data_IF_315768647668
#
_entry.id   IF_315768647668
#
_cell.length_a   1.000
_cell.length_b   1.000
_cell.length_c   1.000
_cell.angle_alpha   90.00
_cell.angle_beta   90.00
_cell.angle_gamma   90.00
#
_symmetry.space_group_name_H-M   'P 1'
#
loop_
_entity.id
_entity.type
_entity.pdbx_description
1 polymer ?
#
# COMPACT_ATOMS: atom_id res chain seq x y z
N UNK A 1 23.53 4.40 -9.15
CA UNK A 1 21.89 4.92 -9.27
C UNK A 1 21.42 3.64 -9.53
N UNK A 2 21.19 2.74 -8.95
CA UNK A 2 20.40 1.60 -8.91
C UNK A 2 19.35 1.50 -9.43
N UNK A 3 18.91 1.42 -11.08
CA UNK A 3 17.71 1.39 -11.36
C UNK A 3 16.71 0.52 -10.49
N UNK A 4 15.53 1.23 -10.18
CA UNK A 4 14.77 0.47 -9.38
C UNK A 4 13.95 -0.33 -10.40
N UNK A 5 13.71 -1.35 -10.04
CA UNK A 5 13.19 -2.38 -10.71
C UNK A 5 11.90 -2.28 -11.16
N UNK A 6 11.61 -2.24 -12.58
CA UNK A 6 10.93 -1.72 -13.67
C UNK A 6 8.98 -2.41 -12.81
N UNK A 7 8.30 -2.10 -12.58
CA UNK A 7 7.24 -2.88 -12.36
C UNK A 7 6.74 -3.56 -13.47
N UNK A 8 6.85 -4.98 -13.22
CA UNK A 8 6.27 -5.82 -14.25
C UNK A 8 5.25 -6.73 -13.71
N UNK A 9 4.09 -6.11 -14.40
CA UNK A 9 2.81 -7.42 -14.44
C UNK A 9 3.11 -8.37 -14.62
N UNK A 10 3.98 -9.03 -15.70
CA UNK A 10 3.63 -10.25 -16.37
C UNK A 10 4.67 -11.23 -14.66
N UNK A 11 5.59 -10.65 -14.43
CA UNK A 11 6.35 -11.45 -13.42
C UNK A 11 5.68 -11.51 -11.62
N UNK A 12 4.73 -10.72 -11.54
CA UNK A 12 3.83 -10.69 -10.37
C UNK A 12 2.70 -11.51 -10.84
N UNK A 13 2.35 -12.04 -11.51
CA UNK A 13 1.02 -12.88 -11.95
C UNK A 13 1.89 -13.94 -12.13
N UNK A 14 3.18 -14.21 -12.60
CA UNK A 14 3.15 -15.47 -12.29
C UNK A 14 3.89 -15.98 -10.95
N UNK A 15 3.83 -15.20 -10.19
CA UNK A 15 4.17 -15.32 -8.75
C UNK A 15 2.96 -15.86 -8.20
N UNK A 16 2.37 -14.84 -8.40
CA UNK A 16 0.92 -15.23 -8.04
C UNK A 16 0.12 -17.08 -8.82
N UNK A 17 0.54 -17.52 -9.44
CA UNK A 17 0.47 -18.31 -10.05
C UNK A 17 0.85 -19.82 -9.36
N UNK A 18 2.25 -18.94 -9.22
CA UNK A 18 2.86 -20.19 -8.15
C UNK A 18 2.54 -20.34 -6.43
N UNK A 19 1.95 -19.55 -6.29
CA UNK A 19 1.56 -19.29 -4.77
C UNK A 19 0.33 -20.25 -5.08
N UNK A 20 -1.00 -20.02 -5.96
CA UNK A 20 -1.96 -21.00 -6.66
C UNK A 20 -1.33 -22.37 -6.18
N UNK A 21 -0.24 -23.09 -6.05
CA UNK A 21 0.53 -24.74 -6.04
C UNK A 21 0.67 -24.65 -4.57
N UNK A 22 0.91 -23.88 -3.60
CA UNK A 22 0.69 -24.15 -2.73
C UNK A 22 0.19 -24.36 -1.59
N UNK A 23 -0.54 -25.66 -1.32
CA UNK A 23 -1.32 -26.17 -0.59
C UNK A 23 -1.72 -25.48 0.73
N UNK A 24 -0.67 -24.94 1.21
CA UNK A 24 -1.65 -24.62 2.80
C UNK A 24 -1.91 -22.55 2.43
N UNK A 25 -1.72 -22.80 1.70
CA UNK A 25 -2.47 -20.87 1.09
C UNK A 25 -3.33 -20.86 0.20
N UNK A 26 -3.87 -21.99 -0.59
CA UNK A 26 -5.03 -22.70 -1.48
C UNK A 26 -5.89 -22.69 -0.77
N UNK A 27 -5.69 -23.49 0.65
CA UNK A 27 -7.11 -23.89 1.51
C UNK A 27 -7.62 -22.54 1.91
N UNK A 28 -6.85 -21.45 2.31
CA UNK A 28 -7.43 -20.10 2.79
C UNK A 28 -7.57 -19.26 1.38
N UNK A 29 -7.26 -19.11 0.82
CA UNK A 29 -6.72 -17.79 0.00
C UNK A 29 -7.19 -17.52 -1.66
N UNK A 30 -7.55 -18.73 -1.73
CA UNK A 30 -7.63 -19.36 -3.76
C UNK A 30 -7.90 -18.28 -4.29
N UNK A 31 -9.75 -17.82 -3.61
CA UNK A 31 -10.14 -17.23 -4.80
C UNK A 31 -9.58 -15.57 -4.30
N UNK A 32 -9.17 -14.94 -3.19
CA UNK A 32 -8.13 -13.85 -3.28
C UNK A 32 -6.77 -14.17 -4.73
N UNK A 33 -6.23 -14.68 -4.61
CA UNK A 33 -5.33 -14.73 -5.28
C UNK A 33 -5.90 -14.53 -6.70
N UNK A 34 -6.73 -15.56 -7.20
CA UNK A 34 -7.22 -14.95 -8.48
C UNK A 34 -7.67 -13.74 -9.07
N UNK A 35 -8.16 -13.49 -7.46
CA UNK A 35 -9.27 -12.22 -7.77
C UNK A 35 -8.01 -10.94 -8.19
N UNK A 36 -6.92 -10.80 -7.93
CA UNK A 36 -5.65 -10.36 -7.73
C UNK A 36 -4.91 -10.58 -9.50
N UNK A 37 -5.12 -11.98 -9.82
CA UNK A 37 -4.39 -12.18 -10.99
C UNK A 37 -5.26 -11.73 -12.01
N UNK A 38 -6.52 -11.35 -12.03
CA UNK A 38 -7.70 -11.36 -12.62
C UNK A 38 -7.34 -9.83 -13.08
N UNK A 39 -7.27 -8.87 -11.53
CA UNK A 39 -7.29 -7.53 -11.82
C UNK A 39 -5.92 -7.09 -12.42
N UNK A 40 -4.84 -7.71 -12.58
CA UNK A 40 -3.16 -7.40 -13.07
C UNK A 40 -3.54 -7.66 -14.51
N UNK A 41 -4.53 -8.96 -14.75
CA UNK A 41 -4.15 -9.14 -16.20
C UNK A 41 -5.17 -8.64 -16.66
N UNK A 42 -6.32 -7.95 -16.13
CA UNK A 42 -6.91 -7.16 -16.84
C UNK A 42 -6.29 -5.53 -16.95
N UNK A 43 -6.10 -5.08 -16.05
CA UNK A 43 -5.32 -3.85 -16.14
C UNK A 43 -3.89 -4.11 -17.32
N UNK A 44 -3.12 -4.55 -17.61
CA UNK A 44 -1.86 -5.03 -18.46
C UNK A 44 -3.09 -4.97 -19.80
N UNK A 45 -4.15 -5.56 -20.01
CA UNK A 45 -4.76 -6.35 -21.77
C UNK A 45 -5.46 -4.58 -21.97
N UNK A 46 -5.98 -3.92 -20.84
CA UNK A 46 -6.51 -2.66 -20.92
C UNK A 46 -6.06 -1.42 -21.08
N UNK A 47 -4.21 -1.38 -20.52
CA UNK A 47 -3.88 -0.63 -19.64
C UNK A 47 -4.54 0.60 -19.31
N UNK A 48 -5.41 0.24 -17.86
CA UNK A 48 -6.14 0.50 -17.07
C UNK A 48 -5.39 0.87 -16.03
N UNK A 49 -5.60 2.19 -15.12
CA UNK A 49 -4.83 2.47 -14.28
C UNK A 49 -4.62 1.62 -13.06
N UNK A 50 -3.71 0.95 -12.19
CA UNK A 50 -3.33 0.58 -11.13
C UNK A 50 -3.78 1.58 -9.89
N UNK A 51 -3.79 1.22 -8.81
CA UNK A 51 -4.11 1.75 -7.49
C UNK A 51 -3.23 3.53 -7.79
N UNK A 52 -3.62 4.25 -7.87
CA UNK A 52 -4.83 4.73 -7.40
C UNK A 52 -6.42 4.44 -8.11
N UNK A 53 -6.35 4.01 -9.84
CA UNK A 53 -6.52 3.68 -10.50
C UNK A 53 -7.51 5.43 -11.03
N UNK A 54 -6.09 6.33 -11.02
CA UNK A 54 -6.24 7.86 -12.10
C UNK A 54 -4.71 8.18 -11.80
N UNK A 55 -4.45 9.02 -12.31
CA UNK A 55 -3.27 9.90 -12.45
C UNK A 55 -2.92 10.73 -11.44
N UNK A 56 -1.39 10.69 -10.77
CA UNK A 56 -1.35 11.41 -9.62
C UNK A 56 -0.08 12.24 -10.16
N UNK A 57 -0.49 13.40 -9.88
CA UNK A 57 0.64 14.72 -9.54
C UNK A 57 1.43 14.89 -8.78
N UNK A 58 0.93 14.55 -7.56
CA UNK A 58 1.41 15.10 -5.86
C UNK A 58 1.17 14.21 -4.88
N UNK A 59 2.29 14.28 -4.07
CA UNK A 59 1.53 13.45 -3.05
C UNK A 59 2.19 13.72 -1.63
N UNK A 60 1.34 13.85 -0.42
CA UNK A 60 1.85 14.24 0.74
C UNK A 60 1.96 13.56 1.90
N UNK A 61 2.74 13.30 2.63
CA UNK A 61 3.00 12.10 3.76
C UNK A 61 2.58 13.30 4.71
N UNK A 62 2.22 12.54 5.51
CA UNK A 62 1.21 12.88 6.93
C UNK A 62 1.92 12.30 8.13
N UNK A 63 2.78 12.69 9.21
CA UNK A 63 3.07 11.87 10.36
C UNK A 63 2.78 12.27 11.40
N UNK A 64 3.39 11.53 12.68
CA UNK A 64 3.57 12.31 14.30
C UNK A 64 2.19 12.55 14.43
N UNK A 65 1.13 11.53 14.51
CA UNK A 65 -0.39 11.93 14.87
C UNK A 65 -0.20 11.28 16.61
N UNK A 66 0.54 12.49 17.83
CA UNK A 66 0.42 12.24 18.75
C UNK A 66 -1.17 11.83 19.22
N UNK A 67 -1.38 10.60 19.99
CA UNK A 67 -2.23 9.86 20.60
C UNK A 67 -2.67 11.09 21.73
N UNK A 68 -3.77 11.65 21.35
CA UNK A 68 -4.31 13.08 22.65
C UNK A 68 -4.26 12.27 23.89
N UNK A 69 -3.29 12.60 24.62
CA UNK A 69 -3.47 12.66 25.91
C UNK A 69 -4.36 11.46 26.41
N UNK A 70 -3.52 9.47 26.86
CA UNK A 70 -3.89 8.98 27.50
C UNK A 70 -5.43 8.17 27.62
N UNK A 71 -6.24 9.41 27.42
CA UNK A 71 -7.72 8.57 27.92
C UNK A 71 -8.93 9.35 26.60
N UNK A 72 -8.79 9.50 25.70
CA UNK A 72 -9.35 9.62 24.21
C UNK A 72 -9.33 8.44 23.63
N UNK A 73 -10.77 7.76 23.96
CA UNK A 73 -10.88 6.72 23.08
C UNK A 73 -11.14 6.35 21.66
N UNK A 74 -10.74 7.68 21.06
CA UNK A 74 -10.61 8.00 19.40
C UNK A 74 -9.30 7.63 18.99
N UNK A 75 -9.42 6.48 18.03
CA UNK A 75 -8.27 5.85 17.54
C UNK A 75 -8.11 6.46 16.13
N UNK A 76 -9.35 7.44 15.77
CA UNK A 76 -9.68 7.61 14.40
C UNK A 76 -8.44 8.73 13.84
N UNK A 77 -7.60 8.82 12.63
CA UNK A 77 -6.77 9.70 12.31
C UNK A 77 -7.59 11.04 11.81
N UNK A 78 -8.40 11.38 11.77
CA UNK A 78 -8.87 12.40 11.31
C UNK A 78 -9.46 13.36 12.53
N UNK A 79 -9.14 12.65 13.54
CA UNK A 79 -9.72 13.47 15.01
C UNK A 79 -7.99 14.51 15.53
N UNK A 80 -7.34 13.15 14.69
CA UNK A 80 -5.78 13.59 14.92
C UNK A 80 -5.21 14.87 14.68
N UNK A 81 -4.21 15.26 15.22
CA UNK A 81 -3.18 17.19 14.34
C UNK A 81 -2.08 16.09 13.99
N UNK A 82 -1.83 16.51 12.53
CA UNK A 82 -0.13 15.60 12.10
C UNK A 82 0.64 16.60 13.05
N UNK A 83 1.79 16.18 13.39
CA UNK A 83 2.66 16.65 13.87
C UNK A 83 3.79 17.04 12.84
N UNK A 84 4.06 16.59 11.83
CA UNK A 84 4.63 17.42 10.67
C UNK A 84 3.97 16.79 9.26
N UNK A 85 3.68 16.94 7.60
CA UNK A 85 3.72 17.15 6.66
C UNK A 85 4.97 17.15 5.54
N UNK A 86 5.61 15.79 5.16
CA UNK A 86 6.52 16.29 3.95
C UNK A 86 5.82 16.44 2.46
N UNK A 87 6.37 16.83 1.51
CA UNK A 87 5.85 16.99 0.04
C UNK A 87 6.66 15.47 -0.60
N UNK A 88 6.43 14.85 -0.98
CA UNK A 88 7.14 13.50 -2.12
C UNK A 88 7.30 13.97 -3.03
N UNK A 89 8.49 13.74 -3.54
CA UNK A 89 9.31 14.17 -4.72
C UNK A 89 8.21 12.96 -5.95
N UNK A 90 9.05 13.04 -6.94
CA UNK A 90 7.96 11.95 -8.14
C UNK A 90 9.00 10.38 -8.07
N UNK A 91 9.93 10.33 -7.97
CA UNK A 91 10.81 9.04 -7.50
C UNK A 91 10.24 8.45 -6.28
N UNK A 92 10.17 9.03 -5.18
CA UNK A 92 9.10 8.64 -4.08
C UNK A 92 7.85 8.49 -4.38
N UNK A 93 6.92 9.20 -5.32
CA UNK A 93 5.58 9.07 -5.88
C UNK A 93 5.66 7.44 -6.16
N UNK A 94 6.26 7.54 -6.76
CA UNK A 94 6.40 6.20 -8.43
C UNK A 94 6.60 5.20 -7.56
N UNK A 95 7.78 5.07 -6.49
CA UNK A 95 8.22 4.37 -6.01
C UNK A 95 7.33 3.09 -5.16
N UNK A 96 6.34 4.01 -4.03
CA UNK A 96 4.92 3.93 -3.41
C UNK A 96 4.02 3.72 -4.45
N UNK A 97 3.77 3.81 -5.58
CA UNK A 97 2.37 3.30 -6.73
C UNK A 97 3.21 1.67 -7.12
N UNK A 98 4.05 1.89 -7.22
CA UNK A 98 4.95 0.58 -7.49
C UNK A 98 4.66 -0.62 -6.27
N UNK A 99 5.19 -0.14 -4.69
CA UNK A 99 4.90 -0.90 -3.77
C UNK A 99 3.36 -1.45 -3.49
N UNK A 100 2.43 -0.07 -3.74
CA UNK A 100 0.88 -0.60 -3.62
C UNK A 100 0.36 -1.31 -4.42
N UNK A 101 1.01 -1.59 -5.70
CA UNK A 101 0.04 -2.98 -6.80
C UNK A 101 1.18 -4.09 -6.64
N UNK A 102 2.16 -4.49 -5.89
CA UNK A 102 2.84 -5.29 -5.87
C UNK A 102 1.81 -6.21 -4.53
N UNK A 103 1.40 -7.18 -4.87
CA UNK A 103 0.58 -7.83 -3.46
C UNK A 103 1.62 -8.55 -2.71
N UNK A 104 3.21 -9.03 -3.29
CA UNK A 104 4.46 -9.41 -3.27
C UNK A 104 4.36 -8.72 -1.42
N UNK A 105 4.18 -7.28 -1.62
CA UNK A 105 5.16 -6.48 -0.63
C UNK A 105 3.61 -7.29 0.79
N UNK A 106 2.97 -7.76 0.80
CA UNK A 106 2.23 -8.17 1.65
C UNK A 106 2.28 -9.42 2.18
N UNK A 107 1.48 -10.09 3.25
CA UNK A 107 1.48 -11.00 3.95
C UNK A 107 -0.01 -11.77 3.72
N UNK A 108 -0.35 -13.10 3.97
CA UNK A 108 -2.05 -13.44 3.88
C UNK A 108 -1.84 -13.64 5.83
N UNK A 109 -2.14 -12.44 6.41
CA UNK A 109 -2.42 -12.31 7.69
C UNK A 109 -3.51 -11.81 8.21
N UNK A 110 -4.16 -11.35 8.77
CA UNK A 110 -4.45 -10.26 9.76
C UNK A 110 -3.69 -10.13 10.93
N UNK A 111 -3.22 -8.26 10.74
CA UNK A 111 -2.83 -8.01 12.15
C UNK A 111 -3.98 -7.70 13.19
N UNK A 112 -4.27 -7.66 14.45
CA UNK A 112 -5.50 -6.64 14.97
C UNK A 112 -5.85 -5.32 14.69
N UNK A 113 -6.78 -5.02 15.50
CA UNK A 113 -6.94 -3.46 15.47
C UNK A 113 -5.76 -2.55 15.04
N UNK A 114 -5.87 -1.87 13.95
CA UNK A 114 -4.91 -0.84 13.40
C UNK A 114 -5.02 0.44 14.31
N UNK A 115 -3.68 0.78 14.84
CA UNK A 115 -3.50 1.82 15.62
C UNK A 115 -2.73 2.68 14.63
N UNK A 116 -3.43 3.63 13.92
CA UNK A 116 -3.02 4.48 12.73
C UNK A 116 -1.95 5.35 13.26
N UNK A 117 -0.89 5.78 12.13
CA UNK A 117 0.33 6.64 12.84
C UNK A 117 0.92 7.82 11.58
N UNK A 118 0.44 7.19 10.46
CA UNK A 118 0.78 8.33 9.13
C UNK A 118 0.13 7.85 8.42
N UNK A 119 -0.29 9.08 7.17
CA UNK A 119 -1.01 8.74 5.97
C UNK A 119 -0.11 9.09 4.62
N UNK A 120 -0.36 9.20 3.57
CA UNK A 120 -0.15 9.54 2.17
C UNK A 120 -1.31 9.98 1.66
N UNK A 121 -1.33 11.08 1.32
CA UNK A 121 -2.34 11.47 0.47
C UNK A 121 -1.69 11.86 -0.83
N UNK A 122 -2.60 11.27 -1.54
CA UNK A 122 -2.12 11.25 -3.50
C UNK A 122 -3.44 12.20 -3.86
N UNK A 123 -2.51 13.24 -5.02
CA UNK A 123 -3.24 13.76 -5.53
C UNK A 123 -3.30 14.19 -6.95
N UNK A 124 -4.53 14.80 -8.07
CA UNK A 124 -4.39 14.49 -9.06
C UNK A 124 -5.05 15.59 -9.48
N UNK A 125 -4.75 16.56 -10.12
CA UNK A 125 -5.27 18.13 -10.92
C UNK A 125 -5.93 18.75 -9.38
N UNK A 126 -4.95 18.78 -8.03
CA UNK A 126 -5.30 19.22 -7.21
C UNK A 126 -6.58 18.81 -5.92
N UNK A 127 -6.89 17.56 -6.32
CA UNK A 127 -8.16 16.83 -5.88
C UNK A 127 -7.43 15.04 -5.05
N UNK A 128 -7.73 15.02 -4.10
CA UNK A 128 -7.30 13.68 -3.24
C UNK A 128 -7.57 12.67 -3.73
N UNK A 129 -7.10 11.76 -4.83
CA UNK A 129 -7.69 10.87 -5.60
C UNK A 129 -7.14 9.49 -4.73
N UNK A 130 -6.55 9.62 -3.34
CA UNK A 130 -6.47 8.71 -2.44
C UNK A 130 -5.38 8.39 -1.54
N UNK A 131 -5.63 7.66 -0.80
CA UNK A 131 -4.76 7.59 0.65
C UNK A 131 -4.34 6.58 1.26
N UNK A 132 -2.97 6.25 1.67
CA UNK A 132 -2.35 5.18 2.56
C UNK A 132 -2.34 5.92 3.84
N UNK A 133 -2.76 4.64 4.46
CA UNK A 133 -2.85 4.54 5.94
C UNK A 133 -1.84 3.88 6.14
N UNK A 134 -0.83 4.15 7.46
CA UNK A 134 0.25 3.62 8.46
C UNK A 134 -0.29 3.28 9.23
N UNK A 135 0.32 2.12 10.18
CA UNK A 135 -0.48 1.56 10.96
C UNK A 135 0.55 0.64 12.01
N UNK A 136 1.06 0.60 13.15
CA UNK A 136 1.55 -0.01 14.03
C UNK A 136 2.97 -0.06 13.73
N UNK A 137 3.67 0.82 13.92
CA UNK A 137 5.10 0.73 13.31
C UNK A 137 4.98 0.92 11.58
N UNK A 138 4.15 1.40 10.72
CA UNK A 138 4.18 1.15 9.57
C UNK A 138 4.30 -0.37 8.90
N UNK A 139 4.12 -1.32 10.07
CA UNK A 139 3.96 -2.68 9.49
C UNK A 139 2.38 -2.84 8.98
N UNK A 140 1.62 -2.45 9.18
CA UNK A 140 0.06 -2.39 8.73
C UNK A 140 0.12 -1.28 7.59
N UNK A 141 -0.09 -1.22 6.96
CA UNK A 141 -1.30 -0.82 5.37
C UNK A 141 -2.48 -0.55 5.39
N UNK A 142 -3.28 0.48 5.18
CA UNK A 142 -4.79 -0.13 4.69
C UNK A 142 -4.84 1.17 3.46
N UNK A 143 -5.62 1.17 2.81
CA UNK A 143 -6.05 2.34 1.16
C UNK A 143 -7.46 2.75 1.70
N UNK A 144 -7.36 3.74 0.55
CA UNK A 144 -8.81 4.12 0.42
C UNK A 144 -8.20 5.07 -1.13
N UNK A 145 -9.12 4.89 -2.28
CA UNK A 145 -9.88 3.51 -2.29
C UNK A 145 -9.47 1.89 -1.77
N UNK A 146 -10.04 0.90 -1.50
CA UNK A 146 -9.54 0.04 -1.14
C UNK A 146 -8.96 -0.97 -2.52
N UNK A 147 -7.62 -1.64 -2.41
CA UNK A 147 -7.27 -2.78 -4.24
C UNK A 147 -7.13 -3.69 -3.46
N UNK A 148 -7.14 -4.56 -4.62
CA UNK A 148 -7.61 -6.24 -4.10
C UNK A 148 -5.51 -6.63 -3.20
N UNK A 149 -4.69 -5.71 -4.04
CA UNK A 149 -3.47 -6.13 -3.81
C UNK A 149 -3.16 -6.43 -2.29
N UNK A 150 -3.69 -5.28 -1.28
CA UNK A 150 -3.54 -5.70 0.13
C UNK A 150 -3.85 -7.02 0.57
N UNK A 151 -2.82 -7.76 1.11
CA UNK A 151 -3.20 -8.95 1.87
C UNK A 151 -4.10 -8.50 3.43
N UNK A 152 -4.43 -7.80 3.66
CA UNK A 152 -4.95 -7.63 5.08
C UNK A 152 -4.44 -6.99 5.71
N UNK A 153 -3.58 -6.00 5.24
CA UNK A 153 -2.46 -4.60 5.42
C UNK A 153 -1.29 -5.06 6.39
N UNK A 154 -0.99 -6.37 6.93
CA UNK A 154 0.41 -6.78 7.10
C UNK A 154 1.42 -7.00 5.77
N UNK A 155 2.84 -6.12 6.55
CA UNK A 155 3.94 -6.00 5.15
C UNK A 155 5.01 -7.08 5.70
N UNK A 156 5.18 -8.04 4.58
CA UNK A 156 5.96 -8.95 4.10
C UNK A 156 7.21 -8.60 4.68
N UNK A 157 8.44 -9.73 4.90
CA UNK A 157 9.73 -9.12 5.10
C UNK A 157 10.25 -8.20 3.64
N UNK A 158 9.59 -8.36 2.89
CA UNK A 158 10.15 -8.20 0.61
C UNK A 158 9.58 -6.45 1.32
N UNK A 159 8.30 -6.82 1.45
CA UNK A 159 7.56 -5.24 1.87
C UNK A 159 8.25 -4.15 2.69
N UNK A 160 8.58 -5.24 4.01
CA UNK A 160 9.20 -3.75 4.75
C UNK A 160 10.68 -3.32 4.47
N UNK A 161 11.59 -4.23 3.86
CA UNK A 161 12.65 -3.43 3.76
C UNK A 161 12.73 -2.53 2.33
N UNK A 162 11.57 -2.79 1.47
CA UNK A 162 11.13 -2.25 0.38
C UNK A 162 10.42 -0.88 0.63
N UNK A 163 9.76 -0.84 1.38
CA UNK A 163 9.42 0.27 2.60
C UNK A 163 10.19 1.23 3.26
N UNK A 164 11.37 0.60 3.71
CA UNK A 164 12.44 0.72 3.89
C UNK A 164 13.16 1.86 3.37
N UNK A 165 13.24 1.37 2.56
CA UNK A 165 14.48 1.79 0.94
C UNK A 165 13.63 3.16 0.38
N UNK A 166 12.29 3.37 0.42
CA UNK A 166 11.57 4.02 0.01
C UNK A 166 11.58 5.76 1.06
N UNK A 167 11.26 5.41 2.09
CA UNK A 167 11.23 5.97 2.85
C UNK A 167 11.05 7.26 3.28
N UNK A 168 9.16 7.16 2.97
CA UNK A 168 8.57 8.35 2.40
C UNK A 168 8.50 9.31 3.80
N UNK A 169 8.95 9.19 4.63
CA UNK A 169 8.79 10.16 5.64
C UNK A 169 10.47 10.77 5.87
N UNK A 170 10.85 10.51 5.06
CA UNK A 170 12.55 11.37 5.11
C UNK A 170 12.46 12.43 3.73
#
# INVERSE_FOLDING_TARGET
MDEQPEYNIEQIVDTLRKELLDTALVENFEIMIEHKIRYLSYANCDNSLLFPNQEVDSAVYMGGYALNELNSNDFRLESRKPGFATILCKEKIDAMIHFMNDPANFFYGECGTQIPEAHILFFSQGKQVARVVFACGHSQISYEPETPMTNFGGLSDIGGNKLDQIKPWK
#
